data_IF_166565994406
#
_entry.id   IF_166565994406
#
_cell.length_a   1.000
_cell.length_b   1.000
_cell.length_c   1.000
_cell.angle_alpha   90.00
_cell.angle_beta   90.00
_cell.angle_gamma   90.00
#
_symmetry.space_group_name_H-M   'P 1'
#
loop_
_entity.id
_entity.type
_entity.pdbx_description
1 polymer ?
#
# COMPACT_ATOMS: atom_id res chain seq x y z
N UNK A 1 -9.06 -5.50 0.20
CA UNK A 1 -8.83 -4.83 -0.84
C UNK A 1 -8.98 -3.04 0.26
N UNK A 2 -8.76 -2.17 -0.33
CA UNK A 2 -8.87 -0.64 0.46
C UNK A 2 -9.69 0.07 -0.20
N UNK A 3 -10.44 0.34 0.05
CA UNK A 3 -11.97 1.40 -0.48
C UNK A 3 -11.56 2.34 -0.89
N UNK A 4 -11.71 3.72 -1.92
CA UNK A 4 -11.94 4.36 -2.54
C UNK A 4 -11.69 5.89 -1.38
N UNK A 5 -12.71 5.70 -0.59
CA UNK A 5 -12.99 6.75 0.40
C UNK A 5 -12.23 6.51 1.57
N UNK A 6 -11.38 5.75 1.73
CA UNK A 6 -10.41 5.48 3.02
C UNK A 6 -9.27 6.53 3.12
N UNK A 7 -9.22 7.27 4.14
CA UNK A 7 -8.62 8.32 3.93
C UNK A 7 -7.11 8.10 4.69
N UNK A 8 -7.25 7.24 5.71
CA UNK A 8 -6.27 6.81 6.55
C UNK A 8 -5.83 5.73 6.73
N UNK A 9 -4.92 4.92 7.14
CA UNK A 9 -4.41 3.49 7.42
C UNK A 9 -3.89 3.56 8.66
N UNK A 10 -4.25 3.10 9.71
CA UNK A 10 -3.30 2.71 10.88
C UNK A 10 -2.12 1.53 10.50
N UNK A 11 -0.85 2.18 11.13
CA UNK A 11 0.22 0.85 10.93
C UNK A 11 -0.33 -0.20 11.41
N UNK A 12 -1.02 -0.17 12.50
CA UNK A 12 -1.36 -1.97 12.52
C UNK A 12 -2.47 -2.26 11.84
N UNK A 13 -2.43 -2.03 11.23
CA UNK A 13 -3.52 -2.55 9.58
C UNK A 13 -2.83 -3.69 8.61
N UNK A 14 -1.53 -3.70 8.95
CA UNK A 14 -0.58 -4.28 8.33
C UNK A 14 0.26 -4.79 8.62
N UNK A 15 0.97 -4.66 10.13
CA UNK A 15 1.69 -4.83 10.87
C UNK A 15 1.76 -6.41 11.12
N UNK A 16 2.96 -6.79 10.71
CA UNK A 16 3.06 -8.43 11.10
C UNK A 16 2.23 -9.40 10.48
N UNK A 17 1.72 -8.75 9.47
CA UNK A 17 1.21 -10.00 8.68
C UNK A 17 1.72 -10.49 7.26
N UNK A 18 2.45 -11.52 7.95
CA UNK A 18 3.05 -12.87 7.21
C UNK A 18 2.43 -13.60 6.26
N UNK A 19 1.48 -13.23 5.66
CA UNK A 19 0.89 -13.98 5.01
C UNK A 19 0.01 -13.17 3.38
N UNK A 20 0.53 -11.63 3.87
CA UNK A 20 0.14 -10.43 2.85
C UNK A 20 0.84 -10.73 1.69
N UNK A 21 -0.02 -10.80 0.49
CA UNK A 21 0.56 -11.25 -0.78
C UNK A 21 0.29 -10.08 -2.03
N UNK A 22 -0.97 -9.80 -1.79
CA UNK A 22 -1.58 -8.96 -2.50
C UNK A 22 -2.53 -7.57 -1.56
N UNK A 23 -2.46 -6.65 -1.83
CA UNK A 23 -2.98 -5.08 -1.59
C UNK A 23 -3.40 -4.15 -2.68
N UNK A 24 -4.78 -4.09 -2.84
CA UNK A 24 -5.62 -3.54 -3.88
C UNK A 24 -6.05 -2.28 -3.17
N UNK A 25 -5.72 -1.31 -3.72
CA UNK A 25 -5.77 0.05 -3.31
C UNK A 25 -6.68 0.62 -4.10
N UNK A 26 -8.16 1.06 -3.91
CA UNK A 26 -9.15 1.65 -5.05
C UNK A 26 -8.50 3.16 -4.67
N UNK A 27 -8.28 3.96 -4.02
CA UNK A 27 -8.39 5.41 -3.96
C UNK A 27 -7.05 5.99 -4.89
N UNK A 28 -7.59 6.71 -5.41
CA UNK A 28 -6.49 7.43 -6.43
C UNK A 28 -5.56 8.40 -6.07
N UNK A 29 -5.61 8.46 -4.09
CA UNK A 29 -4.97 9.38 -3.31
C UNK A 29 -4.52 8.63 -2.81
N UNK A 30 -3.41 8.60 -2.54
CA UNK A 30 -2.66 7.70 -1.44
C UNK A 30 -3.18 8.08 0.50
N UNK A 31 -3.82 7.35 0.90
CA UNK A 31 -4.37 7.56 2.02
C UNK A 31 -2.83 7.73 3.58
N UNK A 32 -3.11 8.45 4.36
CA UNK A 32 -1.84 9.02 5.06
C UNK A 32 -1.75 7.48 6.06
N UNK A 33 -0.48 7.34 6.17
CA UNK A 33 0.27 6.15 6.54
C UNK A 33 0.09 6.54 8.44
N UNK A 34 -0.73 6.09 9.23
CA UNK A 34 -0.51 6.60 10.66
C UNK A 34 0.12 5.67 11.77
N UNK A 35 1.67 6.72 11.86
CA UNK A 35 2.21 5.44 12.65
C UNK A 35 2.44 5.61 14.13
N UNK A 36 2.79 4.82 14.85
CA UNK A 36 3.36 4.96 15.98
C UNK A 36 4.14 5.32 15.92
N UNK A 37 5.00 5.90 17.02
CA UNK A 37 6.65 6.53 17.26
C UNK A 37 7.39 5.35 17.48
N UNK A 38 7.08 4.07 18.05
CA UNK A 38 7.55 3.16 18.29
C UNK A 38 7.74 2.12 16.93
N UNK A 39 6.78 2.78 16.34
CA UNK A 39 6.67 1.59 15.00
C UNK A 39 6.72 2.35 13.75
N UNK A 40 7.32 2.72 12.74
CA UNK A 40 7.00 3.32 11.83
C UNK A 40 7.09 3.40 10.49
N UNK A 41 6.68 1.59 10.60
CA UNK A 41 6.48 0.61 9.15
C UNK A 41 5.38 0.32 9.18
N UNK A 42 4.66 0.57 7.91
CA UNK A 42 2.91 -0.09 8.30
C UNK A 42 3.18 -1.40 7.39
N UNK A 43 4.40 -1.88 6.99
CA UNK A 43 4.09 -3.01 5.99
C UNK A 43 5.27 -3.86 7.00
N UNK A 44 5.91 -3.37 8.18
CA UNK A 44 6.88 -4.24 8.91
C UNK A 44 6.16 -5.97 9.12
N UNK A 45 7.18 -6.33 8.36
CA UNK A 45 7.13 -8.09 8.99
C UNK A 45 6.21 -8.84 8.03
N UNK A 46 5.74 -8.23 6.85
CA UNK A 46 4.88 -8.70 5.88
C UNK A 46 6.06 -8.93 4.87
N UNK A 47 5.69 -9.94 3.62
CA UNK A 47 6.71 -10.32 2.77
C UNK A 47 7.14 -9.75 1.90
N UNK A 48 8.18 -9.82 1.40
CA UNK A 48 8.62 -9.06 0.56
C UNK A 48 8.41 -8.96 -0.78
N UNK A 49 7.81 -10.24 -0.90
CA UNK A 49 6.99 -10.88 -2.11
C UNK A 49 6.07 -9.89 -2.25
N UNK A 50 5.30 -8.95 -2.04
CA UNK A 50 3.74 -8.82 -2.07
C UNK A 50 3.65 -7.72 -3.04
N UNK A 51 2.97 -7.45 -3.35
CA UNK A 51 2.80 -6.83 -4.57
C UNK A 51 1.36 -5.81 -4.00
N UNK A 52 1.82 -4.49 -4.06
CA UNK A 52 0.40 -3.09 -4.10
C UNK A 52 -0.37 -2.54 -5.45
N UNK A 53 -1.50 -3.16 -5.31
CA UNK A 53 -2.13 -2.61 -6.70
C UNK A 53 -2.29 -1.16 -6.66
N UNK A 54 -2.41 -0.20 -7.31
CA UNK A 54 -2.72 0.84 -7.20
C UNK A 54 -3.52 1.55 -8.40
N UNK A 55 -4.71 2.88 -8.51
CA UNK A 55 -5.55 2.79 -9.91
C UNK A 55 -4.42 3.21 -10.90
N UNK A 56 -4.41 2.60 -12.06
CA UNK A 56 -3.14 2.83 -13.17
C UNK A 56 -3.12 4.41 -13.25
N UNK A 57 -3.82 5.55 -13.27
CA UNK A 57 -3.26 6.59 -13.43
C UNK A 57 -3.08 7.20 -11.78
N UNK A 58 -2.55 6.72 -11.37
CA UNK A 58 -2.45 7.28 -9.69
C UNK A 58 -1.14 6.78 -9.32
N UNK A 59 -0.38 5.70 -10.16
CA UNK A 59 1.17 4.76 -9.53
C UNK A 59 2.30 5.63 -9.39
N UNK A 60 2.64 7.01 -10.47
CA UNK A 60 3.37 8.47 -10.18
C UNK A 60 2.85 8.98 -8.34
N UNK A 61 1.71 9.23 -8.36
CA UNK A 61 1.50 9.83 -7.24
C UNK A 61 1.49 9.29 -5.69
N UNK A 62 1.11 8.04 -5.94
CA UNK A 62 1.88 7.16 -4.85
C UNK A 62 3.39 6.96 -4.95
N UNK A 63 4.26 6.72 -5.92
CA UNK A 63 5.51 6.91 -5.61
C UNK A 63 6.40 7.75 -5.22
N UNK A 64 5.44 8.69 -5.58
CA UNK A 64 6.36 10.20 -5.44
C UNK A 64 5.58 10.65 -3.86
N UNK A 65 4.65 10.28 -3.27
CA UNK A 65 4.03 10.51 -1.94
C UNK A 65 5.35 10.15 -1.01
N UNK A 66 5.28 11.01 -0.10
CA UNK A 66 6.64 11.09 1.08
C UNK A 66 6.62 9.88 1.61
N UNK A 67 5.14 9.42 2.40
CA UNK A 67 4.95 7.76 2.67
C UNK A 67 4.96 6.94 1.84
N UNK A 68 4.66 7.01 0.83
CA UNK A 68 4.49 5.85 0.00
C UNK A 68 5.75 5.40 -0.88
N UNK A 69 6.59 6.38 -0.96
CA UNK A 69 7.77 5.98 -1.61
C UNK A 69 8.56 4.99 -1.57
N UNK A 70 8.53 4.79 -0.31
CA UNK A 70 9.67 3.75 0.45
C UNK A 70 8.75 2.32 0.03
N UNK A 71 8.02 2.41 -0.78
CA UNK A 71 7.24 1.21 -0.99
C UNK A 71 7.12 1.27 -2.49
N UNK A 72 8.02 1.85 -3.38
CA UNK A 72 7.63 1.92 -4.95
C UNK A 72 8.07 0.78 -5.87
N UNK A 73 9.04 -0.20 -5.03
CA UNK A 73 9.31 -1.26 -5.41
C UNK A 73 8.02 -2.30 -5.48
N UNK A 74 7.15 -2.10 -4.28
CA UNK A 74 5.71 -2.98 -4.56
C UNK A 74 4.60 -2.28 -5.06
N UNK A 75 4.96 -1.29 -5.91
CA UNK A 75 3.60 -0.67 -6.13
C UNK A 75 3.47 -0.86 -7.57
N UNK A 76 2.30 -1.31 -8.35
CA UNK A 76 2.08 -1.41 -9.82
C UNK A 76 0.64 -1.35 -10.07
N UNK A 77 0.40 -1.00 -11.50
CA UNK A 77 -0.82 -0.43 -12.10
C UNK A 77 -1.73 -1.26 -11.74
N UNK A 78 -3.13 -1.29 -11.50
CA UNK A 78 -4.13 -2.43 -11.17
C UNK A 78 -3.93 -3.60 -12.29
N UNK A 79 -3.87 -2.59 -13.40
CA UNK A 79 -4.39 -3.34 -15.01
C UNK A 79 -3.27 -4.81 -14.85
N UNK A 80 -2.03 -4.68 -14.53
CA UNK A 80 -0.98 -5.94 -14.76
C UNK A 80 -1.72 -7.02 -13.76
N UNK A 81 -2.68 -6.47 -12.78
CA UNK A 81 -2.96 -7.59 -11.73
C UNK A 81 -3.48 -8.79 -12.44
N UNK A 82 -3.12 -10.25 -12.23
CA UNK A 82 -3.28 -11.15 -13.19
C UNK A 82 -4.86 -11.83 -12.95
N UNK A 83 -5.86 -11.94 -14.03
CA UNK A 83 -6.90 -12.91 -13.74
C UNK A 83 -7.17 -13.94 -13.35
N UNK A 84 -7.93 -13.73 -12.46
CA UNK A 84 -8.04 -15.51 -11.67
C UNK A 84 -8.80 -15.94 -12.95
#
# INVERSE_FOLDING_TARGET
>A
IIPKNVAEINYAAFYGCQNLKTIIMESQNPPILIKDNTEPDAFKDTPQTKIIYVPDNSVDTYINDSQWSKYERYIKPISEKPKD
#
